data_IF_599269626924
#
_entry.id   IF_599269626924
#
_cell.length_a   1.000
_cell.length_b   1.000
_cell.length_c   1.000
_cell.angle_alpha   90.00
_cell.angle_beta   90.00
_cell.angle_gamma   90.00
#
_symmetry.space_group_name_H-M   'P 1'
#
loop_
_entity.id
_entity.type
_entity.pdbx_description
1 polymer ?
#
# COMPACT_ATOMS: atom_id res chain seq x y z
N UNK A 1 7.12 2.89 6.11
CA UNK A 1 8.33 2.43 7.14
C UNK A 1 9.77 2.09 6.06
N UNK A 2 10.75 2.48 6.17
CA UNK A 2 11.97 2.59 5.82
C UNK A 2 12.19 0.98 5.70
N UNK A 3 12.19 0.09 5.24
CA UNK A 3 12.77 -1.10 5.06
C UNK A 3 14.07 -1.26 5.61
N UNK A 4 14.58 -1.23 7.29
CA UNK A 4 16.30 -1.01 7.53
C UNK A 4 16.48 -2.70 7.31
N UNK A 5 17.67 -2.81 6.75
CA UNK A 5 18.09 -3.79 6.46
C UNK A 5 19.42 -3.65 7.69
N UNK A 6 19.52 -5.22 8.32
CA UNK A 6 20.30 -5.21 9.46
C UNK A 6 21.56 -4.71 9.26
N UNK A 7 22.06 -4.48 7.99
CA UNK A 7 23.63 -4.35 7.50
C UNK A 7 23.51 -2.81 7.80
N UNK A 8 22.48 -1.94 7.39
CA UNK A 8 22.54 -0.70 7.62
C UNK A 8 22.39 0.06 9.02
N UNK A 9 21.92 -1.32 9.88
CA UNK A 9 21.92 -1.26 11.52
C UNK A 9 23.37 -1.39 12.26
N UNK A 10 23.69 -2.52 11.55
CA UNK A 10 25.23 -2.68 12.29
C UNK A 10 26.65 -1.35 11.66
N UNK A 11 26.64 -0.96 10.37
CA UNK A 11 27.24 -0.15 9.98
C UNK A 11 27.05 1.31 10.89
N UNK A 12 25.87 1.59 11.33
CA UNK A 12 25.65 3.09 11.79
C UNK A 12 26.20 2.55 13.36
N UNK A 13 25.64 1.40 13.94
CA UNK A 13 25.98 1.16 15.15
C UNK A 13 28.04 1.27 15.53
N UNK A 14 28.22 0.82 14.60
CA UNK A 14 29.50 0.18 14.69
C UNK A 14 30.56 1.91 13.89
N UNK A 15 30.02 2.51 13.25
CA UNK A 15 30.47 3.87 12.89
C UNK A 15 30.35 4.76 14.13
N UNK A 16 28.92 5.19 14.74
CA UNK A 16 29.21 5.63 15.99
C UNK A 16 29.51 5.60 17.01
N UNK A 17 30.29 3.91 17.25
CA UNK A 17 30.97 3.55 18.42
C UNK A 17 32.63 3.94 17.74
N UNK A 18 32.69 4.01 16.82
CA UNK A 18 34.67 4.67 16.59
C UNK A 18 35.40 5.08 17.06
N UNK A 19 35.08 5.71 17.47
CA UNK A 19 35.52 7.24 18.48
C UNK A 19 35.68 6.84 19.80
N UNK A 20 35.15 5.75 20.37
CA UNK A 20 35.19 5.32 21.47
C UNK A 20 36.24 4.57 22.02
N UNK A 21 36.63 3.83 20.81
CA UNK A 21 37.45 2.27 20.62
C UNK A 21 38.90 3.73 21.13
N UNK A 22 39.65 3.33 22.36
CA UNK A 22 40.81 3.87 22.52
C UNK A 22 42.31 2.85 22.19
N UNK A 23 41.73 1.62 21.60
CA UNK A 23 42.60 0.40 21.01
C UNK A 23 42.70 0.59 19.58
N UNK A 24 44.08 1.14 19.52
CA UNK A 24 44.05 1.47 17.65
C UNK A 24 43.92 -0.04 16.85
N UNK A 25 44.19 -1.25 17.60
CA UNK A 25 44.44 -2.52 16.65
C UNK A 25 42.61 -2.75 16.79
N UNK A 26 41.85 -2.51 17.67
CA UNK A 26 40.69 -2.83 17.75
C UNK A 26 39.81 -1.79 16.83
N UNK A 27 40.24 -0.64 16.84
CA UNK A 27 40.01 0.24 15.90
C UNK A 27 39.93 -0.20 14.50
N UNK A 28 41.30 -0.25 13.99
CA UNK A 28 41.79 -0.58 12.39
C UNK A 28 40.63 -1.51 11.72
N UNK A 29 39.90 -2.78 13.15
CA UNK A 29 39.35 -3.86 12.75
C UNK A 29 37.93 -3.11 11.98
N UNK A 30 37.04 -2.42 13.24
CA UNK A 30 36.29 -1.84 13.59
C UNK A 30 36.14 -0.91 12.24
N UNK A 31 37.27 -0.57 11.50
CA UNK A 31 37.42 0.87 10.21
C UNK A 31 37.15 -0.35 9.28
N UNK A 32 37.73 -1.84 8.82
CA UNK A 32 37.88 -2.32 7.77
C UNK A 32 36.43 -3.35 7.70
N UNK A 33 35.37 -3.26 9.12
CA UNK A 33 34.28 -3.76 8.91
C UNK A 33 32.91 -2.80 8.23
N UNK A 34 33.54 -1.39 9.25
CA UNK A 34 32.30 -0.60 8.83
C UNK A 34 32.60 -0.31 6.95
N UNK A 35 33.80 -0.08 6.61
CA UNK A 35 34.85 -0.45 4.74
C UNK A 35 34.20 -1.55 4.26
N UNK A 36 33.51 -2.72 4.35
CA UNK A 36 32.88 -3.81 3.94
C UNK A 36 31.64 -3.83 4.02
N UNK A 37 31.11 -3.14 5.07
CA UNK A 37 29.88 -2.55 5.62
C UNK A 37 29.22 -1.56 3.97
N UNK A 38 30.12 -0.51 3.63
CA UNK A 38 30.01 0.32 2.59
C UNK A 38 30.00 0.45 1.48
N UNK A 39 30.81 -0.97 1.13
CA UNK A 39 31.09 -1.53 0.18
C UNK A 39 30.23 -2.45 -0.61
N UNK A 40 29.37 -3.19 0.76
CA UNK A 40 28.34 -4.34 0.43
C UNK A 40 26.96 -3.25 0.25
N UNK A 41 26.97 -2.66 0.57
CA UNK A 41 25.20 -1.35 0.78
C UNK A 41 25.55 -0.50 -0.78
N UNK A 42 26.53 -0.65 -1.32
CA UNK A 42 27.50 0.18 -2.78
C UNK A 42 27.08 -0.87 -3.98
N UNK A 43 27.40 -2.21 -3.69
CA UNK A 43 27.34 -3.26 -4.48
C UNK A 43 26.04 -3.78 -4.37
N UNK A 44 24.95 -3.87 -3.55
CA UNK A 44 23.81 -4.81 -3.22
C UNK A 44 22.81 -4.19 -4.54
N UNK A 45 22.26 -5.33 -5.16
CA UNK A 45 21.26 -5.39 -6.00
C UNK A 45 20.01 -4.21 -5.38
N UNK A 46 19.43 -3.37 -5.78
CA UNK A 46 18.27 -2.96 -5.41
C UNK A 46 17.36 -3.66 -4.87
N UNK A 47 16.81 -4.26 -3.39
CA UNK A 47 15.86 -4.85 -3.02
C UNK A 47 15.02 -4.48 -3.53
N UNK A 48 14.27 -5.42 -4.88
CA UNK A 48 12.82 -5.64 -5.38
C UNK A 48 11.81 -5.54 -4.48
N UNK A 49 11.09 -4.42 -4.27
CA UNK A 49 10.07 -3.97 -3.17
C UNK A 49 9.53 -5.05 -3.67
N UNK A 50 8.98 -6.63 -2.97
CA UNK A 50 8.66 -7.74 -3.08
C UNK A 50 7.75 -7.52 -4.33
N UNK A 51 7.62 -8.15 -5.53
CA UNK A 51 7.03 -7.93 -6.42
C UNK A 51 6.01 -7.95 -6.74
N UNK A 52 4.89 -6.78 -6.16
CA UNK A 52 3.55 -6.10 -5.80
C UNK A 52 2.44 -8.10 -5.43
N UNK A 53 3.17 -8.71 -4.34
CA UNK A 53 2.46 -9.58 -4.24
C UNK A 53 1.35 -9.56 -3.57
N UNK A 54 -0.12 -9.15 -4.26
CA UNK A 54 -1.20 -8.64 -3.76
C UNK A 54 -1.36 -9.77 -2.63
N UNK A 55 -1.52 -9.48 -1.81
CA UNK A 55 -1.87 -10.98 -1.06
C UNK A 55 -3.24 -11.17 -1.38
N UNK A 56 -3.79 -12.66 -1.72
CA UNK A 56 -4.87 -13.34 -1.92
C UNK A 56 -5.84 -12.59 -1.24
N UNK A 57 -5.76 -12.72 0.10
CA UNK A 57 -6.98 -12.47 1.14
C UNK A 57 -7.49 -9.97 0.60
N UNK A 58 -6.37 -9.71 0.26
CA UNK A 58 -6.98 -8.12 0.08
C UNK A 58 -7.50 -8.03 -1.65
N UNK A 59 -6.79 -9.34 -2.42
CA UNK A 59 -7.64 -9.33 -4.02
C UNK A 59 -9.24 -9.90 -3.77
N UNK A 60 -9.17 -10.65 -2.90
CA UNK A 60 -10.90 -11.07 -2.81
C UNK A 60 -11.77 -10.06 -1.59
N UNK A 61 -11.03 -9.12 -0.84
CA UNK A 61 -11.57 -8.14 -0.31
C UNK A 61 -11.74 -6.95 -1.03
N UNK A 62 -11.03 -6.47 -1.94
CA UNK A 62 -11.32 -5.45 -2.83
C UNK A 62 -12.33 -6.03 -4.26
N UNK A 63 -12.17 -7.11 -4.57
CA UNK A 63 -13.23 -7.89 -5.50
C UNK A 63 -14.80 -7.79 -4.84
N UNK A 64 -14.94 -8.20 -3.56
CA UNK A 64 -16.09 -7.99 -2.73
C UNK A 64 -16.96 -6.56 -2.11
N UNK A 65 -15.77 -5.92 -2.18
CA UNK A 65 -16.15 -4.47 -1.71
C UNK A 65 -16.48 -3.54 -3.16
N UNK A 66 -15.80 -4.20 -4.38
CA UNK A 66 -16.23 -3.71 -5.74
C UNK A 66 -17.65 -4.11 -6.60
N UNK A 67 -17.56 -5.57 -5.96
CA UNK A 67 -19.27 -5.63 -6.41
C UNK A 67 -20.33 -5.22 -5.27
N UNK A 68 -20.16 -5.08 -4.14
CA UNK A 68 -21.01 -4.43 -2.93
C UNK A 68 -21.13 -2.44 -3.96
N UNK A 69 -20.36 -1.97 -3.91
CA UNK A 69 -20.38 -0.30 -4.97
C UNK A 69 -21.42 -0.75 -5.95
N UNK A 70 -20.98 -1.54 -6.82
CA UNK A 70 -21.69 -1.74 -8.42
C UNK A 70 -22.90 -2.25 -8.22
N UNK A 71 -22.82 -2.62 -7.21
CA UNK A 71 -25.12 -3.25 -6.73
C UNK A 71 -25.45 -2.18 -5.71
N UNK A 72 -25.34 -1.65 -4.94
CA UNK A 72 -25.81 -0.37 -4.65
C UNK A 72 -25.51 1.07 -5.22
N UNK A 73 -25.04 1.02 -6.77
CA UNK A 73 -25.21 2.28 -7.54
C UNK A 73 -25.74 1.64 -8.19
N UNK A 74 -26.07 0.74 -8.87
CA UNK A 74 -26.92 0.53 -10.00
C UNK A 74 -28.34 0.61 -8.75
N UNK A 75 -29.27 -0.31 -8.01
CA UNK A 75 -29.68 0.68 -6.95
C UNK A 75 -30.17 1.49 -6.97
N UNK A 76 -29.18 2.38 -6.45
CA UNK A 76 -30.16 4.19 -6.25
C UNK A 76 -30.12 4.20 -7.87
N UNK A 77 -29.50 3.97 -8.91
CA UNK A 77 -29.76 4.55 -10.34
C UNK A 77 -31.49 3.81 -10.51
N UNK A 78 -31.89 2.96 -10.24
CA UNK A 78 -32.83 2.13 -10.46
C UNK A 78 -33.79 2.69 -9.74
N UNK A 79 -34.00 3.27 -8.44
CA UNK A 79 -34.64 3.80 -7.31
C UNK A 79 -34.91 5.44 -8.34
N UNK A 80 -33.79 6.11 -8.45
CA UNK A 80 -33.89 7.48 -9.12
C UNK A 80 -34.84 7.21 -10.47
N UNK A 81 -34.72 5.91 -11.47
CA UNK A 81 -35.76 6.35 -12.29
C UNK A 81 -36.54 5.74 -12.10
N UNK A 82 -37.29 5.40 -10.89
CA UNK A 82 -38.84 4.94 -10.83
C UNK A 82 -39.61 6.00 -10.14
N UNK A 83 -38.49 7.41 -9.42
CA UNK A 83 -38.64 8.62 -9.02
C UNK A 83 -39.09 9.20 -10.16
N UNK A 84 -38.10 9.43 -11.58
CA UNK A 84 -38.48 10.19 -12.75
C UNK A 84 -39.38 9.67 -13.65
N UNK A 85 -40.05 8.24 -13.39
CA UNK A 85 -40.62 7.55 -14.25
C UNK A 85 -42.33 7.85 -13.62
N UNK A 86 -42.26 8.50 -12.74
CA UNK A 86 -43.66 9.60 -12.03
C UNK A 86 -44.08 10.57 -12.71
N UNK A 87 -45.00 10.20 -13.77
CA UNK A 87 -45.25 11.55 -14.19
C UNK A 87 -46.53 12.02 -13.41
N UNK A 88 -46.68 13.00 -12.89
CA UNK A 88 -48.34 13.45 -11.77
C UNK A 88 -49.11 14.27 -12.76
N UNK A 89 -49.95 13.45 -13.31
CA UNK A 89 -51.59 14.06 -14.10
C UNK A 89 -51.55 15.45 -13.70
N UNK A 90 -52.77 16.15 -14.06
CA UNK A 90 -53.31 17.47 -14.01
C UNK A 90 -54.11 17.50 -12.81
N UNK A 91 -54.10 16.11 -11.94
CA UNK A 91 -55.24 15.64 -10.94
C UNK A 91 -54.15 15.46 -9.58
N UNK A 92 -53.21 15.07 -9.86
CA UNK A 92 -52.24 14.80 -8.55
C UNK A 92 -52.03 13.40 -8.17
N UNK A 93 -52.47 12.72 -8.94
CA UNK A 93 -52.07 11.22 -9.69
C UNK A 93 -51.23 10.71 -10.32
N UNK A 94 -50.07 9.60 -9.81
CA UNK A 94 -49.05 8.73 -10.08
C UNK A 94 -49.46 8.31 -11.59
N UNK A 95 -48.81 8.46 -12.47
CA UNK A 95 -49.09 7.74 -13.79
C UNK A 95 -47.86 7.09 -14.17
N UNK A 96 -48.49 5.86 -14.32
CA UNK A 96 -47.42 5.03 -14.52
C UNK A 96 -47.11 4.41 -16.11
N UNK A 97 -45.52 4.69 -16.88
CA UNK A 97 -46.00 4.39 -17.86
C UNK A 97 -45.38 2.93 -17.90
N UNK A 98 -46.75 2.30 -18.20
CA UNK A 98 -47.03 0.87 -18.38
C UNK A 98 -47.01 0.56 -19.52
N UNK A 99 -45.79 0.75 -20.18
CA UNK A 99 -45.72 0.03 -21.43
C UNK A 99 -46.37 -1.38 -21.52
N UNK A 100 -47.04 -1.75 -22.13
CA UNK A 100 -46.96 -3.48 -22.66
C UNK A 100 -45.78 -3.76 -23.32
#
# INVERSE_FOLDING_TARGET
MKDLDIIDILHDAVDAYLPSISDDDRRQRALKFVRGCKAYLATRPPRQKSAKVISFDDHVIQARVQRAVRRTRRSALAAATSYLQHGINEFGDSVYDCYD
#
